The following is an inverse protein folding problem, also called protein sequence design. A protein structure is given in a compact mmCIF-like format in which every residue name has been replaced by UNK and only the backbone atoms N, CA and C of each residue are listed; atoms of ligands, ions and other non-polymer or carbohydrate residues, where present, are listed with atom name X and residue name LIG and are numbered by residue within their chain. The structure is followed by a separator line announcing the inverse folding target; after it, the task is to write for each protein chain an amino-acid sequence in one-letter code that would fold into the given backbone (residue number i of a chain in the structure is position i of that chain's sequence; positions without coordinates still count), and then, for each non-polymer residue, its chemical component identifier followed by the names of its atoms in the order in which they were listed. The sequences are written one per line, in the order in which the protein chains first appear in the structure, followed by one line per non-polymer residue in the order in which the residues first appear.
data_IF_097692760850
#
_entry.id   IF_097692760850
#
_cell.length_a   1.000
_cell.length_b   1.000
_cell.length_c   1.000
_cell.angle_alpha   90.00
_cell.angle_beta   90.00
_cell.angle_gamma   90.00
#
_symmetry.space_group_name_H-M   'P 1'
#
loop_
_entity.id
_entity.type
_entity.pdbx_description
1 polymer ?
#
# COMPACT_ATOMS: atom_id res chain seq x y z
N UNK A 1 -6.45 23.63 -6.28
CA UNK A 1 -7.80 23.62 -5.78
C UNK A 1 -8.77 22.86 -6.77
N UNK A 2 -9.75 22.32 -6.54
CA UNK A 2 -10.47 21.23 -7.48
C UNK A 2 -11.56 22.00 -8.16
N UNK A 3 -11.93 21.84 -9.47
CA UNK A 3 -13.39 22.18 -9.98
C UNK A 3 -14.29 21.03 -10.28
N UNK A 4 -15.54 20.96 -10.05
CA UNK A 4 -16.19 19.48 -9.60
C UNK A 4 -17.32 19.92 -11.16
N UNK A 5 -17.14 20.70 -11.66
CA UNK A 5 -17.95 21.32 -13.30
C UNK A 5 -16.99 20.67 -14.45
N UNK A 6 -15.64 20.57 -14.17
CA UNK A 6 -15.09 19.54 -15.43
C UNK A 6 -14.57 18.76 -14.77
N UNK A 7 -14.21 18.58 -13.26
CA UNK A 7 -13.73 17.51 -12.67
C UNK A 7 -12.45 17.03 -13.00
N UNK A 8 -11.77 18.13 -12.59
CA UNK A 8 -10.16 18.72 -13.34
C UNK A 8 -9.42 19.26 -11.36
N UNK A 9 -8.65 19.27 -11.16
CA UNK A 9 -7.71 20.05 -10.80
C UNK A 9 -7.24 21.72 -11.55
N UNK A 10 -7.45 22.44 -10.67
CA UNK A 10 -7.16 23.90 -11.24
C UNK A 10 -5.53 23.96 -11.27
N UNK A 11 -4.67 22.99 -10.62
CA UNK A 11 -3.29 23.50 -10.51
C UNK A 11 -2.83 22.17 -10.59
N UNK A 12 -1.48 21.62 -11.26
CA UNK A 12 -0.63 20.06 -11.11
C UNK A 12 -1.03 20.13 -9.78
N UNK A 13 -1.21 18.68 -9.43
CA UNK A 13 -1.55 18.13 -8.53
C UNK A 13 -0.04 17.83 -7.88
N UNK A 14 0.72 18.37 -6.40
CA UNK A 14 1.91 17.87 -6.30
C UNK A 14 2.18 16.35 -5.92
N UNK A 15 1.07 15.57 -5.68
CA UNK A 15 1.58 14.22 -5.65
C UNK A 15 2.16 13.55 -6.90
N UNK A 16 1.30 14.24 -8.23
CA UNK A 16 1.68 13.34 -9.36
C UNK A 16 1.20 12.24 -9.26
N UNK A 17 0.35 11.66 -8.91
CA UNK A 17 0.08 10.25 -8.87
C UNK A 17 -0.23 9.75 -10.15
N UNK A 18 -0.68 10.26 -11.13
CA UNK A 18 -1.55 9.91 -12.68
C UNK A 18 -0.30 10.40 -13.53
N UNK A 19 -0.32 10.08 -14.38
CA UNK A 19 -0.23 10.49 -16.14
C UNK A 19 -0.25 11.48 -16.30
N UNK A 20 -1.64 12.31 -15.78
CA UNK A 20 -2.12 13.56 -15.97
C UNK A 20 -2.11 13.96 -14.47
N UNK A 21 -1.02 15.34 -14.45
CA UNK A 21 -1.29 16.23 -13.28
C UNK A 21 -2.38 16.89 -12.81
N UNK A 22 -3.47 16.72 -13.74
CA UNK A 22 -4.79 18.00 -13.56
C UNK A 22 -5.83 16.41 -13.23
N UNK A 23 -5.51 15.26 -13.32
CA UNK A 23 -6.66 13.84 -12.99
C UNK A 23 -6.69 13.62 -11.90
N UNK A 24 -8.12 14.22 -11.79
CA UNK A 24 -8.62 13.97 -10.16
C UNK A 24 -9.33 12.64 -9.74
N UNK A 25 -9.29 11.94 -8.63
CA UNK A 25 -9.89 10.57 -8.30
C UNK A 25 -9.97 8.96 -9.12
N UNK A 26 -8.61 9.41 -10.40
CA UNK A 26 -8.51 8.35 -11.18
C UNK A 26 -9.94 7.98 -12.27
N UNK A 27 -10.02 9.68 -12.19
CA UNK A 27 -11.26 9.81 -13.39
C UNK A 27 -13.25 8.54 -12.80
N UNK A 28 -12.96 8.14 -11.42
CA UNK A 28 -13.43 7.67 -10.85
C UNK A 28 -14.31 8.22 -8.68
N UNK A 29 -14.79 9.41 -9.32
CA UNK A 29 -15.37 10.18 -8.27
C UNK A 29 -16.04 9.22 -7.31
N UNK A 30 -16.95 8.19 -7.59
CA UNK A 30 -18.34 7.76 -7.14
C UNK A 30 -17.32 6.83 -5.83
N UNK A 31 -16.08 6.20 -6.69
CA UNK A 31 -15.62 4.68 -5.61
C UNK A 31 -14.13 5.68 -4.75
N UNK A 32 -13.61 6.51 -5.21
CA UNK A 32 -12.46 7.71 -4.95
C UNK A 32 -12.69 8.76 -4.23
N UNK A 33 -12.05 8.91 -2.78
CA UNK A 33 -12.51 10.13 -2.81
C UNK A 33 -11.22 10.73 -2.45
N UNK A 34 -10.82 12.13 -1.83
CA UNK A 34 -9.42 12.60 -2.35
C UNK A 34 -9.61 13.59 -0.89
N UNK A 35 -9.63 13.67 0.06
CA UNK A 35 -9.80 15.25 0.83
C UNK A 35 -8.59 15.84 1.06
N UNK A 36 -7.57 15.72 0.93
CA UNK A 36 -6.31 16.69 0.97
C UNK A 36 -5.88 16.80 -0.62
N UNK A 37 -6.01 16.19 -1.81
CA UNK A 37 -5.96 16.43 -2.67
C UNK A 37 -4.67 15.79 -3.02
N UNK A 38 -3.86 14.67 -2.55
CA UNK A 38 -2.51 13.81 -2.37
C UNK A 38 -2.53 12.82 -2.00
N UNK A 39 -4.15 12.04 -1.77
CA UNK A 39 -4.39 10.67 -1.50
C UNK A 39 -3.70 9.47 -2.34
N UNK A 40 -3.07 8.13 -2.04
CA UNK A 40 -2.82 7.85 -3.06
C UNK A 40 -2.85 6.23 -3.02
N UNK A 41 -3.95 6.19 -4.12
CA UNK A 41 -4.84 4.84 -3.78
C UNK A 41 -4.08 3.58 -4.21
N UNK A 42 -2.62 4.09 -4.79
CA UNK A 42 -1.76 2.84 -4.75
C UNK A 42 -1.32 2.02 -3.99
N UNK A 43 -1.17 3.22 -3.52
CA UNK A 43 -0.13 2.94 -2.32
C UNK A 43 -0.86 1.84 -1.03
N UNK A 44 -1.98 2.60 -0.66
CA UNK A 44 -3.10 1.27 -0.42
C UNK A 44 -2.99 0.12 -0.79
N UNK A 45 -3.51 -0.12 -1.99
CA UNK A 45 -4.01 -1.47 -2.20
C UNK A 45 -2.42 -1.86 -2.69
N UNK A 46 -1.31 -1.38 -2.68
CA UNK A 46 0.25 -2.33 -2.61
C UNK A 46 0.40 -2.73 -0.63
N UNK A 47 -0.02 -2.03 0.17
CA UNK A 47 -0.27 -1.88 1.31
C UNK A 47 -0.99 -3.18 1.77
N UNK A 48 -2.18 -2.93 1.31
CA UNK A 48 -2.52 -4.08 1.68
C UNK A 48 -2.43 -5.68 1.22
N UNK A 49 -1.77 -5.56 0.38
CA UNK A 49 -1.04 -6.59 -0.59
C UNK A 49 -0.16 -7.26 -0.14
N UNK A 50 0.86 -6.58 0.45
CA UNK A 50 2.23 -7.32 0.60
C UNK A 50 2.14 -7.44 2.26
N UNK A 51 1.17 -6.29 3.40
CA UNK A 51 1.06 -6.82 4.55
C UNK A 51 0.12 -7.86 4.63
N UNK A 52 -0.77 -8.26 3.60
CA UNK A 52 -1.70 -9.76 3.81
C UNK A 52 -1.24 -10.82 3.41
N UNK A 53 -0.19 -10.77 1.76
CA UNK A 53 0.72 -11.74 1.67
C UNK A 53 2.02 -11.76 2.95
N UNK A 54 2.48 -10.91 3.06
CA UNK A 54 3.37 -11.01 4.40
C UNK A 54 2.75 -11.73 5.56
N UNK A 55 1.67 -11.60 5.78
CA UNK A 55 0.96 -11.87 7.76
C UNK A 55 1.06 -13.62 7.44
N UNK A 56 0.15 -13.92 5.77
CA UNK A 56 -0.24 -15.52 5.59
C UNK A 56 1.16 -16.44 5.70
N UNK A 57 2.50 -15.47 5.23
CA UNK A 57 3.88 -15.85 4.98
C UNK A 57 4.34 -16.46 6.63
N UNK A 58 3.94 -15.47 7.47
CA UNK A 58 4.25 -15.76 8.52
C UNK A 58 4.14 -16.71 9.72
N UNK A 59 2.13 -16.75 9.29
CA UNK A 59 1.37 -17.55 9.53
C UNK A 59 1.57 -19.01 9.11
N UNK A 60 2.26 -19.40 7.95
CA UNK A 60 2.14 -20.40 7.07
C UNK A 60 4.06 -20.77 7.51
N UNK A 61 5.41 -20.16 7.77
CA UNK A 61 5.96 -20.39 8.30
C UNK A 61 6.36 -20.86 9.70
N UNK A 62 5.41 -20.02 10.65
CA UNK A 62 4.87 -20.83 12.52
C UNK A 62 4.34 -21.95 11.99
N UNK A 63 3.58 -22.62 10.97
CA UNK A 63 3.03 -23.58 10.98
C UNK A 63 4.09 -24.93 10.86
N UNK A 64 5.13 -24.53 9.77
CA UNK A 64 5.45 -25.39 8.85
C UNK A 64 6.95 -25.36 10.39
N UNK A 65 7.53 -25.01 10.52
CA UNK A 65 8.10 -24.99 11.99
C UNK A 65 7.49 -25.69 13.08
N UNK A 66 6.36 -25.62 13.65
CA UNK A 66 5.50 -26.24 14.63
C UNK A 66 5.21 -27.57 14.45
N UNK A 67 4.62 -27.80 13.09
CA UNK A 67 4.00 -29.25 12.91
C UNK A 67 4.97 -29.97 11.86
N UNK A 68 6.69 -29.91 12.12
CA UNK A 68 7.83 -30.50 11.39
C UNK A 68 8.35 -31.45 12.34
N UNK A 69 8.79 -32.52 12.75
CA UNK A 69 9.72 -32.93 13.12
C UNK A 69 11.17 -32.20 13.56
N UNK A 70 11.41 -31.13 13.20
CA UNK A 70 12.62 -30.27 13.13
C UNK A 70 13.21 -29.94 11.73
N UNK A 71 12.95 -30.60 10.82
CA UNK A 71 13.27 -30.55 9.21
C UNK A 71 12.19 -29.13 8.51
N UNK A 72 11.39 -28.94 9.12
CA UNK A 72 10.44 -27.33 8.68
C UNK A 72 11.22 -26.39 9.02
N UNK A 73 11.85 -26.45 9.90
CA UNK A 73 12.45 -25.26 11.05
C UNK A 73 13.25 -24.48 10.55
N UNK A 74 14.11 -24.66 9.05
CA UNK A 74 14.99 -23.84 8.16
C UNK A 74 14.21 -22.80 7.25
N UNK A 75 13.32 -23.94 6.60
CA UNK A 75 12.55 -23.51 5.54
C UNK A 75 11.53 -22.40 6.34
N UNK A 76 10.77 -22.84 7.33
CA UNK A 76 9.72 -22.03 8.10
C UNK A 76 10.38 -20.53 8.68
N UNK A 77 11.40 -20.65 9.52
CA UNK A 77 12.23 -19.31 10.02
C UNK A 77 12.40 -18.57 8.94
N UNK A 78 12.92 -18.94 7.26
CA UNK A 78 13.08 -17.88 6.41
C UNK A 78 11.36 -17.60 6.12
N UNK A 79 10.34 -18.48 5.83
CA UNK A 79 9.18 -17.74 5.63
C UNK A 79 8.49 -16.72 6.88
N UNK A 80 9.10 -16.95 7.65
CA UNK A 80 8.69 -16.17 9.15
C UNK A 80 9.49 -14.67 8.62
N UNK A 81 10.87 -14.70 8.26
CA UNK A 81 11.71 -13.45 7.88
C UNK A 81 11.20 -12.70 6.91
N UNK A 82 11.05 -13.41 5.75
CA UNK A 82 10.17 -12.91 4.15
C UNK A 82 9.05 -11.90 4.56
N UNK A 83 8.54 -13.22 5.03
CA UNK A 83 6.96 -12.76 5.67
C UNK A 83 6.71 -11.51 6.13
N UNK A 84 7.88 -11.25 7.66
CA UNK A 84 7.53 -9.93 8.07
C UNK A 84 8.31 -8.97 7.33
N UNK A 85 9.31 -8.88 6.66
CA UNK A 85 10.06 -7.95 6.12
C UNK A 85 9.02 -7.42 5.03
N UNK A 86 8.36 -8.69 4.41
CA UNK A 86 6.74 -8.25 3.88
C UNK A 86 5.42 -6.96 4.24
N UNK A 87 5.62 -7.36 5.55
CA UNK A 87 4.38 -6.49 6.36
C UNK A 87 5.01 -5.11 6.91
N UNK A 88 6.31 -5.45 6.90
CA UNK A 88 6.99 -3.88 7.11
C UNK A 88 7.41 -3.17 5.93
N UNK A 89 7.45 -3.56 4.97
CA UNK A 89 7.09 -3.33 3.36
C UNK A 89 6.00 -2.57 3.03
N UNK A 90 5.13 -3.05 3.33
CA UNK A 90 3.78 -2.62 2.64
C UNK A 90 3.17 -1.58 3.78
N UNK A 91 3.57 -1.71 5.27
CA UNK A 91 3.01 -0.38 5.93
C UNK A 91 4.24 0.77 5.44
N UNK A 92 5.36 0.57 5.62
CA UNK A 92 6.22 1.85 4.86
C UNK A 92 5.83 2.51 3.67
N UNK A 93 4.87 1.84 2.86
CA UNK A 93 4.13 2.30 1.23
C UNK A 93 3.20 3.09 1.83
N UNK A 94 2.15 2.55 2.68
CA UNK A 94 1.23 3.25 3.30
C UNK A 94 1.74 4.03 4.07
N UNK A 95 2.36 4.32 5.18
CA UNK A 95 2.94 5.65 5.24
C UNK A 95 3.51 6.93 4.43
N UNK A 96 4.08 5.98 3.81
CA UNK A 96 4.59 7.09 2.63
C UNK A 96 3.51 7.86 1.55
N UNK A 97 2.22 6.98 1.16
CA UNK A 97 1.27 7.06 0.76
C UNK A 97 0.30 7.95 1.54
N UNK A 98 0.54 8.22 2.61
CA UNK A 98 -0.70 9.10 3.44
C UNK A 98 0.36 10.50 4.21
N UNK A 99 1.76 10.45 4.00
CA UNK A 99 2.75 11.53 4.59
C UNK A 99 3.76 11.88 4.23
N UNK A 100 4.20 11.66 3.03
CA UNK A 100 4.55 12.44 1.52
C UNK A 100 3.08 13.67 0.98
N UNK A 101 2.03 12.70 1.42
CA UNK A 101 0.95 14.03 1.40
C UNK A 101 0.86 14.80 2.41
N UNK A 102 1.42 15.23 3.25
CA UNK A 102 1.15 16.04 4.45
C UNK A 102 2.81 17.22 4.27
N UNK A 103 3.41 16.86 3.56
CA UNK A 103 5.01 17.84 3.43
C UNK A 103 5.29 18.68 2.38
N UNK A 104 3.66 18.72 1.21
CA UNK A 104 4.00 19.45 0.08
C UNK A 104 2.92 20.40 0.17
#
# INVERSE_FOLDING_TARGET
MYDPVIGRWMSVDPARQYASGYLAMRNNPILYYDPNGLWDWNAIKKDAMYTTFGGLEVAGGVSVITASSGLGTIPGAYLVADGSVRVIAGLNLLYHGITEDNVK
#
